data_IF_660994220174
#
_entry.id   IF_660994220174
#
_cell.length_a   1.000
_cell.length_b   1.000
_cell.length_c   1.000
_cell.angle_alpha   90.00
_cell.angle_beta   90.00
_cell.angle_gamma   90.00
#
_symmetry.space_group_name_H-M   'P 1'
#
loop_
_entity.id
_entity.type
_entity.pdbx_description
1 polymer ?
#
# COMPACT_ATOMS: atom_id res chain seq x y z
N UNK A 1 -1.79 -10.84 4.79
CA UNK A 1 -0.92 -11.86 5.38
C UNK A 1 -0.93 -12.55 3.81
N UNK A 2 -0.01 -12.96 2.99
CA UNK A 2 0.32 -13.67 1.99
C UNK A 2 -0.43 -15.00 2.22
N UNK A 3 -1.63 -15.62 2.45
CA UNK A 3 -2.21 -17.03 2.74
C UNK A 3 -2.02 -17.52 1.46
N UNK A 4 -1.36 -17.70 0.73
CA UNK A 4 -1.61 -18.67 -0.97
C UNK A 4 -0.14 -18.77 -1.17
N UNK A 5 0.90 -18.02 -0.39
CA UNK A 5 2.22 -17.94 -0.58
C UNK A 5 3.11 -17.55 -2.17
N UNK A 6 2.07 -16.50 -3.06
CA UNK A 6 2.58 -16.25 -3.89
C UNK A 6 3.23 -15.08 -4.41
N UNK A 7 3.94 -14.58 -3.04
CA UNK A 7 4.61 -13.32 -2.84
C UNK A 7 4.23 -11.79 -3.13
N UNK A 8 2.91 -11.85 -3.00
CA UNK A 8 2.25 -10.57 -3.00
C UNK A 8 0.91 -10.85 -2.21
N UNK A 9 0.09 -9.74 -1.76
CA UNK A 9 -0.64 -9.29 -1.07
C UNK A 9 -1.83 -9.25 -1.97
N UNK A 10 -2.60 -9.80 -2.30
CA UNK A 10 -3.74 -9.52 -3.17
C UNK A 10 -5.73 -10.25 -2.98
N UNK A 11 -6.68 -10.18 -3.57
CA UNK A 11 -7.89 -10.72 -3.53
C UNK A 11 -7.62 -12.15 -3.96
N UNK A 12 -7.07 -12.87 -3.77
CA UNK A 12 -6.78 -14.05 -3.46
C UNK A 12 -6.21 -14.83 -1.88
N UNK A 13 -5.81 -13.75 -1.24
CA UNK A 13 -6.03 -13.88 0.55
C UNK A 13 -7.06 -13.70 1.32
N UNK A 14 -6.86 -14.72 2.29
CA UNK A 14 -7.87 -14.50 3.17
C UNK A 14 -8.61 -13.28 3.70
N UNK A 15 -7.23 -12.33 4.02
CA UNK A 15 -6.87 -11.23 5.02
C UNK A 15 -6.88 -9.84 4.15
N UNK A 16 -7.09 -9.66 2.66
CA UNK A 16 -6.35 -8.93 1.79
C UNK A 16 -7.53 -7.95 2.59
N UNK A 17 -9.01 -7.93 2.29
CA UNK A 17 -9.86 -6.90 2.90
C UNK A 17 -9.90 -6.34 4.03
N UNK A 18 -9.17 -6.65 4.91
CA UNK A 18 -9.07 -6.06 6.18
C UNK A 18 -7.64 -5.04 6.21
N UNK A 19 -7.17 -5.38 5.40
CA UNK A 19 -5.89 -3.96 5.05
C UNK A 19 -6.86 -2.80 4.83
N UNK A 20 -6.10 -2.00 5.37
CA UNK A 20 -7.05 -0.28 4.97
C UNK A 20 -5.16 0.66 4.76
N UNK A 21 -5.61 1.63 4.06
CA UNK A 21 -4.75 2.55 4.49
C UNK A 21 -5.57 3.91 4.83
N UNK A 22 -4.63 4.27 5.85
CA UNK A 22 -4.98 5.59 6.41
C UNK A 22 -4.20 6.82 5.89
N UNK A 23 -5.23 8.03 5.91
CA UNK A 23 -4.10 9.09 5.37
C UNK A 23 -4.78 10.19 5.51
N UNK A 24 -4.03 10.48 6.76
CA UNK A 24 -4.16 11.60 7.51
C UNK A 24 -4.10 13.19 7.16
N UNK A 25 -5.12 14.08 6.55
CA UNK A 25 -5.25 14.57 5.45
C UNK A 25 -5.02 16.55 6.55
N UNK A 26 -5.17 16.06 8.17
CA UNK A 26 -4.76 17.21 8.79
C UNK A 26 -3.47 17.21 9.29
N UNK A 27 -2.94 16.22 9.53
CA UNK A 27 -1.96 16.04 10.22
C UNK A 27 -1.74 16.11 11.71
N UNK A 28 -2.88 15.66 12.20
CA UNK A 28 -3.28 15.92 13.41
C UNK A 28 -2.70 14.80 14.74
N UNK A 29 -2.85 13.51 13.90
CA UNK A 29 -2.53 12.19 14.15
C UNK A 29 -3.52 11.17 14.92
N UNK A 30 -5.02 12.14 14.70
CA UNK A 30 -5.94 11.36 14.58
C UNK A 30 -6.94 10.15 13.55
N UNK A 31 -7.53 9.66 13.76
CA UNK A 31 -8.41 9.07 12.73
C UNK A 31 -9.64 9.84 12.36
N UNK A 32 -9.64 10.90 11.21
CA UNK A 32 -11.00 11.67 11.08
C UNK A 32 -11.93 10.52 10.05
N UNK A 33 -12.86 11.20 9.88
CA UNK A 33 -14.28 10.32 8.33
C UNK A 33 -13.22 10.94 7.47
N UNK A 34 -13.28 9.88 6.35
CA UNK A 34 -12.85 9.86 5.30
C UNK A 34 -11.36 9.84 4.98
N UNK A 35 -10.82 9.54 6.24
CA UNK A 35 -9.15 9.15 6.14
C UNK A 35 -8.64 7.47 6.12
N UNK A 36 -9.56 7.12 6.59
CA UNK A 36 -9.57 5.50 6.19
C UNK A 36 -10.26 5.01 5.15
N UNK A 37 -9.43 4.17 4.11
CA UNK A 37 -9.55 3.95 3.08
C UNK A 37 -9.42 2.31 2.68
N UNK A 38 -10.42 1.27 2.22
CA UNK A 38 -10.04 0.16 1.80
C UNK A 38 -8.61 0.23 0.42
N UNK A 39 -7.83 -1.03 0.37
CA UNK A 39 -7.04 -0.81 -0.48
C UNK A 39 -7.56 -0.65 -2.10
N UNK A 40 -8.87 -0.69 -2.20
CA UNK A 40 -9.77 -1.02 -3.46
C UNK A 40 -9.93 0.89 -3.84
N UNK A 41 -10.55 0.94 -2.98
CA UNK A 41 -10.78 3.23 -2.47
C UNK A 41 -9.42 3.38 -2.62
N UNK A 42 -8.36 2.92 -2.55
CA UNK A 42 -6.81 3.53 -2.61
C UNK A 42 -6.29 3.66 -4.21
N UNK A 43 -6.71 2.61 -4.98
CA UNK A 43 -6.49 2.07 -6.00
C UNK A 43 -5.73 1.08 -6.15
N UNK A 44 -4.98 0.09 -4.98
CA UNK A 44 -4.02 -0.79 -4.66
C UNK A 44 -4.84 -2.18 -5.28
N UNK A 45 -4.43 -2.92 -6.07
CA UNK A 45 -5.03 -4.21 -6.82
C UNK A 45 -4.36 -5.03 -5.67
N UNK A 46 -3.02 -5.36 -5.57
CA UNK A 46 -2.05 -5.89 -5.10
C UNK A 46 -0.41 -4.97 -4.21
N UNK A 47 -0.03 -5.68 -3.44
CA UNK A 47 1.46 -5.60 -2.86
C UNK A 47 2.50 -6.42 -3.10
N UNK A 48 3.46 -6.44 -3.31
CA UNK A 48 4.85 -6.95 -3.49
C UNK A 48 4.95 -7.33 -2.02
N UNK A 49 5.41 -8.93 -2.09
CA UNK A 49 6.22 -8.93 -0.38
C UNK A 49 7.78 -8.54 -0.43
N UNK A 50 8.12 -8.44 -1.55
CA UNK A 50 9.56 -8.47 -1.78
C UNK A 50 9.77 -6.83 -1.56
N UNK A 51 10.69 -6.21 -0.79
CA UNK A 51 11.62 -4.96 -0.93
C UNK A 51 13.14 -4.96 -1.41
N UNK A 52 13.29 -3.64 -1.28
CA UNK A 52 14.76 -3.32 -0.89
C UNK A 52 15.13 -2.38 -0.17
N UNK A 53 16.29 -2.72 0.50
CA UNK A 53 16.72 -1.98 1.34
C UNK A 53 16.90 -0.76 0.78
N UNK A 54 17.12 0.61 1.38
CA UNK A 54 17.33 2.35 1.13
C UNK A 54 18.14 3.12 2.21
N UNK A 55 18.97 3.93 1.80
CA UNK A 55 19.57 4.48 2.33
C UNK A 55 19.03 6.09 2.54
N UNK A 56 17.90 5.97 1.97
CA UNK A 56 17.04 7.40 1.12
C UNK A 56 16.63 8.54 2.47
N UNK A 57 17.02 9.46 2.79
CA UNK A 57 16.48 10.37 3.95
C UNK A 57 15.74 11.02 3.68
N UNK A 58 14.93 12.17 3.74
CA UNK A 58 14.15 13.04 3.50
C UNK A 58 14.52 14.40 3.76
N UNK A 59 14.25 15.72 3.12
CA UNK A 59 14.43 17.10 3.34
C UNK A 59 14.16 17.26 5.03
N UNK A 60 13.38 16.30 5.63
CA UNK A 60 12.72 17.03 7.26
C UNK A 60 13.95 15.69 8.18
N UNK A 61 14.64 15.22 7.53
CA UNK A 61 15.42 13.81 8.52
C UNK A 61 14.95 12.43 8.19
N UNK A 62 13.31 12.10 7.58
CA UNK A 62 12.77 10.49 7.81
C UNK A 62 13.95 10.23 6.86
N UNK A 63 13.82 8.75 7.09
CA UNK A 63 14.62 7.65 6.99
C UNK A 63 13.58 6.50 6.18
N UNK A 64 13.94 6.63 4.55
CA UNK A 64 12.87 5.72 4.06
C UNK A 64 13.05 4.09 3.68
N UNK A 65 13.97 3.41 5.07
CA UNK A 65 14.74 2.09 4.94
C UNK A 65 14.47 1.17 4.10
N UNK A 66 13.12 0.65 3.80
CA UNK A 66 13.07 -0.33 2.25
C UNK A 66 11.66 0.28 1.74
N UNK A 67 11.87 -0.01 0.62
CA UNK A 67 11.01 0.43 -0.48
C UNK A 67 10.15 -1.00 -1.40
N UNK A 68 9.30 -1.22 -1.16
CA UNK A 68 8.07 -2.23 -2.04
C UNK A 68 7.64 -1.94 -2.81
N UNK A 69 7.38 -2.34 -3.88
CA UNK A 69 6.54 -2.00 -5.08
C UNK A 69 4.60 -2.21 -5.00
N UNK A 70 4.16 -1.44 -6.19
CA UNK A 70 2.96 -2.05 -6.31
C UNK A 70 2.98 -2.02 -7.73
N UNK A 71 2.55 -3.89 -8.52
CA UNK A 71 2.37 -3.75 -9.50
C UNK A 71 1.43 -2.94 -10.55
N UNK A 72 1.85 -2.93 -11.59
CA UNK A 72 1.25 -1.87 -12.00
C UNK A 72 -0.08 -2.21 -12.59
N UNK A 73 -0.87 -1.15 -12.61
CA UNK A 73 -2.83 -1.41 -12.99
C UNK A 73 -2.20 -1.83 -14.35
N UNK A 74 -2.93 -3.10 -14.72
CA UNK A 74 -3.40 -3.45 -15.73
C UNK A 74 -3.58 -2.17 -16.56
N UNK A 75 -3.25 -1.07 -17.50
CA UNK A 75 -3.89 -1.25 -18.57
C UNK A 75 -5.58 -1.01 -19.26
N UNK A 76 -6.04 -0.19 -18.70
CA UNK A 76 -7.47 -0.52 -19.26
C UNK A 76 -7.53 -0.20 -20.87
N UNK A 77 -6.89 -1.31 -21.68
CA UNK A 77 -6.84 -1.05 -22.78
C UNK A 77 -8.45 -0.40 -23.51
N UNK A 78 -8.49 1.08 -23.52
CA UNK A 78 -9.62 1.50 -24.05
C UNK A 78 -9.17 1.65 -25.48
N UNK A 79 -9.95 0.86 -26.28
CA UNK A 79 -10.25 0.67 -27.91
C UNK A 79 -11.02 2.27 -27.96
#
# INVERSE_FOLDING_TARGET
MDSNNDGKIDNQDTNFNNLKIWQDKNSDGKLDEGELLSLAQAGVKSLNTNYNNSNEVDANNNAHKQQGSLPPQQAQLTK
#
